data_IF_430160152457
#
_entry.id   IF_430160152457
#
_cell.length_a   1.000
_cell.length_b   1.000
_cell.length_c   1.000
_cell.angle_alpha   90.00
_cell.angle_beta   90.00
_cell.angle_gamma   90.00
#
_symmetry.space_group_name_H-M   'P 1'
#
loop_
_entity.id
_entity.type
_entity.pdbx_description
1 polymer ?
#
# COMPACT_ATOMS: atom_id res chain seq x y z
N UNK A 1 9.15 2.01 14.55
CA UNK A 1 7.27 2.21 15.34
C UNK A 1 7.12 1.48 16.65
N UNK A 2 7.72 0.36 17.14
CA UNK A 2 7.79 0.04 18.63
C UNK A 2 9.06 0.24 19.56
N UNK A 3 9.81 1.04 18.99
CA UNK A 3 11.27 1.31 19.77
C UNK A 3 11.36 2.96 19.79
N UNK A 4 10.21 3.20 19.03
CA UNK A 4 10.76 5.24 18.83
C UNK A 4 8.98 5.44 18.70
N UNK A 5 7.98 5.35 19.25
CA UNK A 5 6.64 5.39 19.04
C UNK A 5 6.08 7.10 18.36
N UNK A 6 6.93 7.90 19.35
CA UNK A 6 6.99 9.34 19.07
C UNK A 6 7.16 10.21 17.76
N UNK A 7 7.58 9.13 16.82
CA UNK A 7 8.08 9.67 15.30
C UNK A 7 7.00 9.13 14.55
N UNK A 8 5.62 8.48 14.80
CA UNK A 8 4.53 8.12 14.24
C UNK A 8 2.88 8.85 14.74
N UNK A 9 2.37 8.60 14.10
CA UNK A 9 0.92 8.86 14.47
C UNK A 9 0.05 7.38 14.78
N UNK A 10 -0.82 7.80 15.82
CA UNK A 10 -1.22 6.40 16.39
C UNK A 10 -1.79 5.44 15.40
N UNK A 11 -2.94 6.00 14.26
CA UNK A 11 -3.37 5.42 13.22
C UNK A 11 -1.71 5.13 11.97
N UNK A 12 -1.80 3.93 11.56
CA UNK A 12 -1.04 3.54 11.06
C UNK A 12 -1.95 2.93 9.43
N UNK A 13 -1.61 3.42 8.05
CA UNK A 13 -2.05 3.28 6.57
C UNK A 13 -0.81 2.35 5.92
N UNK A 14 -1.33 1.17 5.58
CA UNK A 14 -1.01 1.07 4.18
C UNK A 14 -1.75 0.70 3.25
N UNK A 15 -1.02 1.10 1.89
CA UNK A 15 -1.94 0.78 0.78
C UNK A 15 -1.25 -0.41 0.17
N UNK A 16 -2.36 -1.05 -0.58
CA UNK A 16 -1.64 -2.29 -1.25
C UNK A 16 -2.04 -1.70 -2.54
N UNK A 17 -1.33 -2.49 -3.83
CA UNK A 17 -1.35 -2.55 -5.24
C UNK A 17 -2.21 -2.95 -5.34
N UNK A 18 -3.35 -2.05 -6.47
CA UNK A 18 -4.61 -3.24 -7.06
C UNK A 18 -4.03 -3.97 -8.10
N UNK A 19 -5.34 -4.34 -8.98
CA UNK A 19 -5.04 -5.47 -9.93
C UNK A 19 -5.04 -4.59 -11.33
N UNK A 20 -3.35 -5.26 -12.10
CA UNK A 20 -2.53 -4.58 -13.12
C UNK A 20 -2.82 -6.29 -14.10
N UNK A 21 -3.11 -6.34 -14.89
CA UNK A 21 -2.69 -7.01 -15.93
C UNK A 21 -1.16 -7.44 -16.53
N UNK A 22 -0.92 -8.78 -17.00
CA UNK A 22 0.76 -8.74 -17.18
C UNK A 22 1.23 -7.82 -18.37
N UNK A 23 0.45 -6.83 -19.22
CA UNK A 23 0.52 -6.24 -19.84
C UNK A 23 0.90 -4.92 -19.28
N UNK A 24 0.85 -4.93 -17.95
CA UNK A 24 0.29 -3.39 -17.59
C UNK A 24 -0.59 -2.68 -17.28
N UNK A 25 -1.61 -3.32 -17.66
CA UNK A 25 -3.02 -2.50 -18.33
C UNK A 25 -4.03 -2.84 -16.48
N UNK A 26 -3.92 -1.38 -15.85
CA UNK A 26 -5.04 -1.46 -14.81
C UNK A 26 -6.52 -1.18 -15.54
N UNK A 27 -7.56 -2.36 -15.02
CA UNK A 27 -9.00 -2.35 -15.22
C UNK A 27 -9.32 -1.10 -14.89
N UNK A 28 -9.41 -0.54 -13.39
CA UNK A 28 -9.43 0.54 -12.84
C UNK A 28 -9.35 1.99 -13.57
N UNK A 29 -7.76 1.71 -13.69
CA UNK A 29 -7.31 3.29 -14.53
C UNK A 29 -7.97 3.26 -16.06
N UNK A 30 -7.90 2.27 -16.53
CA UNK A 30 -8.63 2.37 -18.16
C UNK A 30 -9.87 3.20 -18.00
N UNK A 31 -10.90 2.59 -17.36
CA UNK A 31 -11.94 2.81 -17.06
C UNK A 31 -12.51 4.34 -16.27
N UNK A 32 -11.18 5.49 -16.06
CA UNK A 32 -11.12 6.21 -14.91
C UNK A 32 -10.42 7.19 -15.33
N UNK A 33 -8.87 7.30 -15.02
CA UNK A 33 -7.91 7.78 -15.05
C UNK A 33 -7.44 8.17 -16.25
N UNK A 34 -7.76 7.21 -17.24
CA UNK A 34 -7.80 7.42 -18.74
C UNK A 34 -8.58 8.62 -19.52
N UNK A 35 -9.77 8.41 -18.68
CA UNK A 35 -10.24 9.62 -19.90
C UNK A 35 -10.21 10.92 -19.10
N UNK A 36 -9.23 10.97 -18.16
CA UNK A 36 -8.85 12.78 -17.58
C UNK A 36 -7.73 13.04 -18.54
N UNK A 37 -6.73 11.99 -18.46
CA UNK A 37 -5.07 12.27 -18.90
C UNK A 37 -4.37 11.23 -19.99
N UNK A 38 -5.85 10.74 -21.31
CA UNK A 38 -5.38 9.91 -22.09
C UNK A 38 -4.45 9.06 -22.23
N UNK A 39 -3.82 8.63 -21.13
CA UNK A 39 -2.43 8.08 -21.12
C UNK A 39 -2.76 6.38 -20.74
N UNK A 40 -1.38 5.86 -20.60
CA UNK A 40 -1.64 4.78 -20.30
C UNK A 40 -1.08 4.39 -18.39
N UNK A 41 -1.40 3.94 -17.72
CA UNK A 41 -0.80 4.06 -16.05
C UNK A 41 0.46 4.27 -16.14
N UNK A 42 1.19 3.39 -16.57
CA UNK A 42 3.41 3.57 -16.81
C UNK A 42 3.56 4.86 -17.01
N UNK A 43 3.11 5.20 -18.00
CA UNK A 43 2.76 6.88 -18.65
C UNK A 43 2.79 8.13 -17.42
N UNK A 44 1.64 7.00 -16.81
CA UNK A 44 1.76 8.59 -15.62
C UNK A 44 2.56 8.89 -14.69
N UNK A 45 2.80 7.13 -14.15
CA UNK A 45 4.02 7.11 -13.02
C UNK A 45 4.83 7.34 -13.67
N UNK A 46 5.80 7.34 -14.98
CA UNK A 46 6.83 8.13 -15.16
C UNK A 46 6.57 9.90 -15.42
N UNK A 47 5.64 10.25 -15.63
CA UNK A 47 5.55 11.83 -15.81
C UNK A 47 4.63 11.97 -14.41
N UNK A 48 4.68 11.34 -12.92
CA UNK A 48 5.02 11.51 -11.96
C UNK A 48 6.17 11.50 -11.09
N UNK A 49 7.16 10.76 -11.52
CA UNK A 49 8.40 10.52 -10.96
C UNK A 49 9.38 11.32 -11.62
N UNK A 50 8.73 11.95 -13.03
CA UNK A 50 9.54 13.37 -13.56
C UNK A 50 9.23 14.60 -13.35
N UNK A 51 8.09 14.47 -12.21
CA UNK A 51 7.22 16.05 -11.53
C UNK A 51 6.93 16.57 -12.90
N UNK A 52 6.75 16.26 -13.92
CA UNK A 52 5.61 16.94 -15.10
C UNK A 52 4.44 16.83 -15.00
N UNK A 53 3.77 16.15 -13.81
CA UNK A 53 1.95 16.58 -13.48
C UNK A 53 2.28 16.63 -12.10
N UNK A 54 1.31 16.50 -11.81
CA UNK A 54 1.01 16.71 -10.24
C UNK A 54 -0.34 15.61 -10.06
N UNK A 55 -0.48 14.86 -8.60
CA UNK A 55 -1.41 14.42 -8.36
C UNK A 55 -3.09 15.00 -8.77
N UNK A 56 -2.82 16.22 -8.02
CA UNK A 56 -4.02 17.43 -8.53
C UNK A 56 -4.90 17.16 -10.01
N UNK A 57 -3.48 17.03 -10.51
CA UNK A 57 -4.39 17.38 -12.06
C UNK A 57 -4.97 15.58 -12.38
N UNK A 58 -4.67 14.88 -11.54
CA UNK A 58 -5.31 13.32 -11.57
C UNK A 58 -6.72 13.36 -10.74
N UNK A 59 -6.99 13.80 -9.47
CA UNK A 59 -8.12 13.62 -8.59
C UNK A 59 -9.02 14.56 -8.85
N UNK A 60 -10.46 13.96 -9.12
CA UNK A 60 -11.44 14.83 -9.85
C UNK A 60 -12.09 15.54 -8.57
N UNK A 61 -12.37 16.60 -8.63
CA UNK A 61 -13.23 17.25 -7.40
C UNK A 61 -14.94 16.71 -7.20
N UNK A 62 -15.08 16.40 -7.59
CA UNK A 62 -16.55 15.45 -8.08
C UNK A 62 -16.80 14.12 -8.06
N UNK A 63 -17.69 13.43 -7.10
CA UNK A 63 -17.94 11.87 -6.67
C UNK A 63 -18.13 11.18 -8.35
N UNK A 64 -17.12 10.52 -8.51
CA UNK A 64 -17.43 9.45 -9.72
C UNK A 64 -18.61 8.30 -9.19
N UNK A 65 -19.67 8.43 -9.72
CA UNK A 65 -20.51 7.03 -9.59
C UNK A 65 -20.51 5.94 -9.54
N UNK A 66 -19.89 4.78 -9.61
CA UNK A 66 -19.39 3.66 -9.80
C UNK A 66 -20.09 2.71 -10.73
N UNK A 67 -21.49 3.42 -10.96
CA UNK A 67 -21.76 2.67 -12.50
C UNK A 67 -21.95 3.24 -13.87
N UNK A 68 -20.61 4.15 -13.75
CA UNK A 68 -19.97 4.71 -14.85
C UNK A 68 -19.23 3.77 -15.31
N UNK A 69 -18.25 3.11 -14.37
CA UNK A 69 -17.27 2.47 -14.31
C UNK A 69 -17.58 0.74 -15.28
N UNK A 70 -16.46 0.59 -16.11
CA UNK A 70 -16.89 -0.88 -16.67
C UNK A 70 -17.62 -1.87 -15.51
N UNK A 71 -17.95 -2.91 -15.98
CA UNK A 71 -18.07 -4.45 -15.27
C UNK A 71 -16.54 -4.52 -14.43
N UNK A 72 -15.49 -4.88 -15.65
CA UNK A 72 -14.39 -4.98 -15.60
C UNK A 72 -13.54 -4.26 -13.98
N UNK A 73 -13.63 -3.05 -14.40
CA UNK A 73 -13.26 -1.91 -13.65
C UNK A 73 -13.88 -2.35 -11.81
N UNK A 74 -15.38 -2.31 -11.99
CA UNK A 74 -15.62 -2.53 -10.42
C UNK A 74 -15.81 -3.94 -9.89
N UNK A 75 -15.07 -5.13 -10.69
CA UNK A 75 -14.79 -5.87 -10.16
C UNK A 75 -13.02 -5.77 -9.71
N UNK A 76 -12.81 -5.31 -9.88
CA UNK A 76 -10.98 -4.87 -9.69
C UNK A 76 -11.03 -3.62 -8.31
N UNK A 77 -12.20 -3.39 -7.88
CA UNK A 77 -12.16 -2.11 -6.81
C UNK A 77 -11.98 -2.64 -5.43
N UNK A 78 -10.68 -2.34 -4.64
CA UNK A 78 -10.63 -3.10 -3.40
C UNK A 78 -10.03 -4.37 -3.09
N UNK A 79 -9.65 -4.91 -4.57
CA UNK A 79 -8.97 -6.09 -4.76
C UNK A 79 -7.46 -5.90 -4.84
N UNK A 80 -6.67 -6.62 -4.05
CA UNK A 80 -5.19 -6.22 -4.40
C UNK A 80 -4.49 -7.39 -5.65
N UNK A 81 -3.69 -7.07 -5.80
CA UNK A 81 -2.56 -7.90 -7.38
C UNK A 81 -2.25 -8.91 -6.51
N UNK A 82 -2.39 -9.80 -7.24
CA UNK A 82 -2.05 -10.98 -7.48
C UNK A 82 -0.75 -11.34 -6.50
N UNK A 83 0.60 -10.86 -7.29
CA UNK A 83 1.67 -10.78 -5.75
C UNK A 83 1.77 -10.04 -4.64
N UNK A 84 0.52 -8.61 -4.16
CA UNK A 84 0.07 -8.39 -3.21
C UNK A 84 -0.52 -9.10 -2.14
N UNK A 85 -0.82 -9.83 -2.76
CA UNK A 85 -1.99 -10.89 -1.92
C UNK A 85 -1.32 -11.88 -0.87
N UNK A 86 0.47 -12.00 -0.55
CA UNK A 86 0.98 -12.34 0.20
C UNK A 86 1.14 -11.07 1.74
N UNK A 87 1.52 -10.01 1.18
CA UNK A 87 1.41 -8.56 1.59
C UNK A 87 0.26 -7.83 2.53
N UNK A 88 -0.53 -8.42 1.83
CA UNK A 88 -1.99 -7.99 2.59
C UNK A 88 -2.45 -8.97 3.46
N UNK A 89 -2.23 -10.70 3.14
CA UNK A 89 -2.68 -11.21 4.24
C UNK A 89 -1.98 -11.03 5.30
N UNK A 90 -0.45 -10.93 5.48
CA UNK A 90 0.65 -10.38 6.22
C UNK A 90 -0.01 -9.57 7.32
N UNK A 91 -0.25 -8.10 6.74
CA UNK A 91 -1.40 -6.93 7.39
C UNK A 91 -2.03 -7.14 8.39
N UNK A 92 -3.32 -8.13 7.13
CA UNK A 92 -4.41 -8.57 8.26
C UNK A 92 -3.88 -9.38 9.18
N UNK A 93 -3.21 -10.20 9.09
CA UNK A 93 -2.34 -10.87 10.35
C UNK A 93 -1.64 -10.16 11.64
N UNK A 94 -1.19 -8.51 10.90
CA UNK A 94 -0.26 -7.94 11.92
C UNK A 94 -1.73 -6.92 12.96
N UNK A 95 -2.98 -6.93 12.38
CA UNK A 95 -4.26 -6.58 12.74
C UNK A 95 -4.90 -5.20 12.12
N UNK A 96 -4.41 -5.63 10.86
CA UNK A 96 -5.10 -4.05 9.84
C UNK A 96 -6.36 -4.96 9.45
N UNK A 97 -7.41 -3.69 9.31
CA UNK A 97 -8.28 -3.57 8.80
C UNK A 97 -8.11 -2.79 7.29
N UNK A 98 -9.77 -3.29 6.58
CA UNK A 98 -9.66 -2.81 5.35
C UNK A 98 -10.27 -1.36 5.83
N UNK A 99 -10.04 -0.83 5.02
CA UNK A 99 -10.77 0.89 4.89
C UNK A 99 -11.88 0.43 3.27
N UNK A 100 -12.79 1.87 3.79
CA UNK A 100 -14.05 2.28 2.75
C UNK A 100 -12.74 3.09 1.05
N UNK A 101 -11.43 3.30 1.45
CA UNK A 101 -10.49 3.92 0.42
C UNK A 101 -10.13 3.04 -0.50
N UNK A 102 -9.96 3.42 -1.42
CA UNK A 102 -8.85 2.89 -2.57
C UNK A 102 -7.92 3.87 -3.33
N UNK A 103 -6.82 3.34 -3.93
CA UNK A 103 -6.10 3.68 -4.78
C UNK A 103 -6.63 4.28 -5.72
N UNK A 104 -6.53 5.66 -6.23
CA UNK A 104 -6.91 7.13 -7.54
C UNK A 104 -6.50 6.02 -8.47
N UNK A 105 -5.06 5.23 -8.60
CA UNK A 105 -4.86 5.17 -9.66
C UNK A 105 -4.91 3.45 -10.29
N UNK A 106 -4.91 2.72 -9.15
CA UNK A 106 -5.34 1.30 -9.54
C UNK A 106 -6.43 0.76 -8.85
N UNK A 107 -7.14 1.34 -8.07
CA UNK A 107 -8.12 0.70 -7.06
C UNK A 107 -7.70 0.12 -6.10
N UNK A 108 -6.19 0.13 -5.72
CA UNK A 108 -6.31 -1.18 -5.18
C UNK A 108 -6.90 -0.62 -3.16
N UNK A 109 -6.65 -1.29 -2.42
CA UNK A 109 -7.54 -1.61 -1.15
C UNK A 109 -6.45 -0.91 -0.52
N UNK A 110 -6.70 0.12 0.60
CA UNK A 110 -5.92 0.66 2.04
C UNK A 110 -6.66 0.14 3.36
N UNK A 111 -5.68 -0.23 3.86
CA UNK A 111 -5.69 -0.89 4.87
C UNK A 111 -5.16 -0.38 6.45
N UNK A 112 -5.80 -0.20 7.43
CA UNK A 112 -5.09 1.01 8.56
C UNK A 112 -5.41 0.04 9.75
N UNK A 113 -4.55 -0.01 10.79
CA UNK A 113 -4.76 -0.27 11.89
C UNK A 113 -3.72 0.94 13.03
N UNK A 114 -4.63 0.63 14.40
CA UNK A 114 -3.78 1.70 15.61
C UNK A 114 -2.79 1.08 15.79
N UNK A 115 -1.67 1.67 16.13
CA UNK A 115 0.00 1.20 16.81
C UNK A 115 -0.14 0.15 17.49
N UNK A 116 -1.16 0.18 18.44
CA UNK A 116 -1.57 -0.31 19.60
C UNK A 116 -2.20 -1.67 19.39
N UNK A 117 -2.25 -2.10 18.27
CA UNK A 117 -3.03 -3.05 17.41
C UNK A 117 -2.15 -3.96 16.83
N UNK A 118 -1.45 -3.28 16.31
CA UNK A 118 0.00 -4.00 15.55
C UNK A 118 0.66 -5.12 16.55
N UNK A 119 0.33 -6.53 15.72
CA UNK A 119 1.28 -7.69 16.35
C UNK A 119 2.63 -7.21 16.75
N UNK A 120 3.11 -7.12 15.64
CA UNK A 120 4.79 -7.34 15.43
C UNK A 120 5.43 -5.78 16.70
N UNK A 121 4.40 -4.53 17.02
CA UNK A 121 4.68 -3.46 18.03
C UNK A 121 4.15 -4.37 19.36
N UNK A 122 3.19 -4.96 19.24
CA UNK A 122 2.41 -4.86 20.55
C UNK A 122 3.85 -6.50 21.35
N UNK A 123 4.03 -7.34 20.33
CA UNK A 123 4.70 -8.57 20.52
C UNK A 123 6.25 -8.14 21.15
N UNK A 124 6.72 -6.68 20.12
CA UNK A 124 8.14 -6.83 20.76
C UNK A 124 8.76 -6.63 21.81
N UNK A 125 10.33 -7.22 22.01
CA UNK A 125 10.36 -6.99 23.31
C UNK A 125 12.08 -6.25 23.32
N UNK A 126 12.41 -5.36 23.72
CA UNK A 126 14.08 -5.35 23.96
C UNK A 126 14.69 -6.17 25.02
N UNK A 127 16.06 -6.59 24.35
CA UNK A 127 16.96 -7.56 25.28
C UNK A 127 18.11 -7.56 25.23
N UNK A 128 19.14 -8.17 25.49
CA UNK A 128 20.38 -7.99 25.55
C UNK A 128 21.18 -9.07 25.31
N UNK A 129 22.06 -9.01 23.58
CA UNK A 129 22.79 -9.87 23.12
C UNK A 129 24.36 -10.09 24.19
N UNK A 130 24.12 -11.52 24.37
CA UNK A 130 25.35 -11.99 25.09
C UNK A 130 26.54 -12.39 24.01
N UNK A 131 27.44 -10.90 23.81
CA UNK A 131 28.74 -11.43 22.51
C UNK A 131 29.44 -12.71 22.79
N UNK A 132 29.33 -13.87 22.87
CA UNK A 132 30.48 -14.59 22.66
C UNK A 132 31.31 -14.48 21.36
N UNK A 133 32.37 -14.07 22.06
CA UNK A 133 33.50 -13.42 21.30
C UNK A 133 34.26 -14.60 20.91
N UNK A 134 33.88 -15.67 19.74
CA UNK A 134 34.75 -16.19 19.32
C UNK A 134 35.27 -15.17 17.94
N UNK A 135 35.64 -14.54 17.45
CA UNK A 135 35.66 -13.53 16.39
C UNK A 135 34.95 -12.96 15.44
N UNK A 136 35.03 -11.60 15.58
CA UNK A 136 34.22 -10.61 14.64
C UNK A 136 33.46 -10.32 14.97
N UNK A 137 33.61 -8.60 15.70
CA UNK A 137 32.46 -7.37 15.42
C UNK A 137 32.02 -7.08 14.25
N UNK A 138 30.27 -7.51 14.64
CA UNK A 138 29.64 -7.04 13.53
C UNK A 138 28.09 -7.17 13.92
N UNK A 139 27.32 -5.87 14.39
CA UNK A 139 25.88 -5.86 15.00
C UNK A 139 24.78 -6.09 13.68
N UNK A 140 23.96 -7.30 14.08
CA UNK A 140 22.72 -7.41 13.40
C UNK A 140 21.46 -7.51 14.57
N UNK A 141 20.29 -7.22 14.19
CA UNK A 141 19.35 -6.82 14.83
C UNK A 141 18.38 -8.62 14.22
N UNK A 142 17.66 -9.08 14.91
CA UNK A 142 17.05 -10.11 15.44
C UNK A 142 15.73 -9.92 14.95
N UNK A 143 14.34 -9.37 13.68
CA UNK A 143 13.22 -9.05 14.21
C UNK A 143 12.35 -10.72 13.58
N UNK A 144 11.98 -11.63 14.81
CA UNK A 144 11.14 -12.53 14.51
C UNK A 144 10.12 -12.54 13.28
N UNK A 145 10.15 -13.75 12.75
CA UNK A 145 8.89 -14.08 11.93
C UNK A 145 7.85 -13.80 12.40
#
# INVERSE_FOLDING_TARGET
MASFPHFFTKTIISSIRGRIDSQGNSPFWNSLGHHFLSKSLDEVFHLLEDQKISHKEIITPYPVHGALLSKKACQTIGKPHMNSTPAFKMLKNQGFSITDEIDIFDGGPKLMAELSDIHAITKSRTGFIKKNLKQYREFHLLSYM
#
